data_IF_275262449984
#
_entry.id   IF_275262449984
#
_cell.length_a   1.000
_cell.length_b   1.000
_cell.length_c   1.000
_cell.angle_alpha   90.00
_cell.angle_beta   90.00
_cell.angle_gamma   90.00
#
_symmetry.space_group_name_H-M   'P 1'
#
loop_
_entity.id
_entity.type
_entity.pdbx_description
1 polymer ?
#
# COMPACT_ATOMS: atom_id res chain seq x y z
N UNK A 1 31.17 4.03 -7.36
CA UNK A 1 30.16 4.10 -7.10
C UNK A 1 29.80 4.21 -5.96
N UNK A 2 28.57 4.18 -5.39
CA UNK A 2 28.16 4.60 -4.07
C UNK A 2 27.61 3.85 -3.96
N UNK A 3 27.78 2.86 -2.65
CA UNK A 3 27.34 2.00 -2.00
C UNK A 3 25.93 1.85 -2.11
N UNK A 4 25.04 0.46 -2.61
CA UNK A 4 23.96 0.36 -2.09
C UNK A 4 23.05 1.00 -1.00
N UNK A 5 24.12 1.17 0.35
CA UNK A 5 24.15 1.71 1.52
C UNK A 5 23.85 2.72 1.80
N UNK A 6 24.59 3.59 0.84
CA UNK A 6 24.83 5.28 0.96
C UNK A 6 23.71 5.45 0.08
N UNK A 7 22.55 5.14 -0.81
CA UNK A 7 21.61 5.58 -1.31
C UNK A 7 20.79 5.55 -0.69
N UNK A 8 20.70 4.52 0.37
CA UNK A 8 19.61 4.74 1.07
C UNK A 8 18.88 5.71 2.19
N UNK A 9 20.98 5.81 2.40
CA UNK A 9 20.77 7.14 4.00
C UNK A 9 20.95 8.23 3.33
N UNK A 10 21.04 8.50 1.74
CA UNK A 10 20.79 9.39 0.80
C UNK A 10 19.17 10.39 1.47
N UNK A 11 18.99 11.68 2.22
CA UNK A 11 17.60 12.11 2.07
C UNK A 11 16.94 12.07 0.59
N UNK A 12 15.92 12.35 0.54
CA UNK A 12 14.99 12.47 -0.44
C UNK A 12 15.45 13.89 -1.71
N UNK A 13 15.08 15.02 -0.94
CA UNK A 13 16.09 16.46 -0.80
C UNK A 13 16.90 16.06 -2.10
N UNK A 14 17.97 15.17 -1.70
CA UNK A 14 19.47 15.45 -1.85
C UNK A 14 19.71 14.44 -2.91
N UNK A 15 18.70 13.64 -3.30
CA UNK A 15 18.86 12.44 -4.25
C UNK A 15 18.98 12.77 -5.71
N UNK A 16 19.84 12.63 -6.47
CA UNK A 16 19.59 12.82 -7.63
C UNK A 16 18.70 12.61 -8.81
N UNK A 17 18.81 13.33 -9.66
CA UNK A 17 17.50 13.92 -10.53
C UNK A 17 16.97 12.46 -11.11
N UNK A 18 17.45 11.44 -11.50
CA UNK A 18 18.02 9.82 -11.86
C UNK A 18 17.08 9.11 -10.42
N UNK A 19 16.68 9.63 -9.51
CA UNK A 19 16.47 8.78 -8.50
C UNK A 19 15.09 7.80 -8.87
N UNK A 20 15.23 6.44 -9.01
CA UNK A 20 13.72 5.37 -9.14
C UNK A 20 13.26 5.60 -8.24
N UNK A 21 11.86 6.02 -8.08
CA UNK A 21 11.08 6.00 -7.12
C UNK A 21 10.41 4.38 -7.04
N UNK A 22 10.55 3.78 -5.89
CA UNK A 22 9.83 2.18 -5.52
C UNK A 22 9.00 2.72 -4.71
N UNK A 23 7.13 1.90 -5.69
CA UNK A 23 6.21 1.43 -5.52
C UNK A 23 5.59 0.66 -5.11
N UNK A 24 5.54 0.14 -3.99
CA UNK A 24 5.42 -1.45 -3.10
C UNK A 24 3.57 -1.33 -3.32
N UNK A 25 3.47 -2.03 -3.94
CA UNK A 25 1.87 -2.17 -4.41
C UNK A 25 1.76 -3.48 -2.86
N UNK A 26 0.71 -3.50 -2.10
CA UNK A 26 0.16 -4.37 -1.05
C UNK A 26 -0.82 -5.08 -1.78
N UNK A 27 -1.67 -3.74 -1.83
CA UNK A 27 -2.88 -4.70 -2.78
C UNK A 27 -3.87 -5.42 -2.05
N UNK A 28 -4.27 -6.30 -2.04
CA UNK A 28 -5.13 -7.19 -1.29
C UNK A 28 -4.49 -8.31 -0.75
N UNK A 29 -3.22 -8.25 -0.10
CA UNK A 29 -2.45 -8.85 0.64
C UNK A 29 -2.91 -9.05 1.67
N UNK A 30 -3.39 -7.60 2.50
CA UNK A 30 -3.86 -8.13 3.82
C UNK A 30 -4.98 -8.42 3.89
N UNK A 31 -5.65 -9.73 3.11
CA UNK A 31 -6.71 -10.66 3.45
C UNK A 31 -7.50 -10.19 4.04
N UNK A 32 -8.10 -8.78 4.17
CA UNK A 32 -9.46 -8.71 4.86
C UNK A 32 -9.07 -8.15 6.44
N UNK A 33 -7.66 -8.59 6.38
CA UNK A 33 -7.33 -7.73 8.06
C UNK A 33 -6.55 -6.73 8.33
N UNK A 34 -7.48 -5.40 8.94
CA UNK A 34 -6.44 -4.53 9.16
C UNK A 34 -5.17 -4.71 9.71
N UNK A 35 -5.11 -4.99 11.04
CA UNK A 35 -3.99 -5.64 11.60
C UNK A 35 -2.55 -5.78 10.76
N UNK A 36 -3.30 -7.11 9.50
CA UNK A 36 -2.33 -7.68 8.34
C UNK A 36 -1.88 -5.90 7.82
N UNK A 37 -2.93 -5.50 7.23
CA UNK A 37 -2.40 -4.29 6.84
C UNK A 37 -1.51 -3.68 7.07
N UNK A 38 -1.93 -2.86 8.23
CA UNK A 38 -1.14 -2.21 8.65
C UNK A 38 0.56 -2.53 9.15
N UNK A 39 0.78 -3.99 9.21
CA UNK A 39 2.36 -4.55 9.59
C UNK A 39 2.49 -4.53 7.86
N UNK A 40 2.20 -4.46 7.11
CA UNK A 40 2.13 -4.79 5.52
C UNK A 40 2.98 -3.09 5.02
N UNK A 41 1.95 -2.05 5.50
CA UNK A 41 2.58 -0.57 5.68
C UNK A 41 3.81 -0.54 6.03
N UNK A 42 3.83 -0.89 7.02
CA UNK A 42 5.06 -0.83 7.96
C UNK A 42 6.51 -0.91 7.67
N UNK A 43 6.06 -2.26 7.27
CA UNK A 43 7.41 -3.03 6.61
C UNK A 43 7.99 -2.38 5.24
N UNK A 44 6.93 -2.26 4.20
CA UNK A 44 7.15 -1.60 3.12
C UNK A 44 7.56 -0.12 3.24
N UNK A 45 7.17 0.29 4.24
CA UNK A 45 7.87 1.36 4.35
C UNK A 45 9.55 1.43 4.86
N UNK A 46 9.70 0.54 5.84
CA UNK A 46 11.14 0.03 6.19
C UNK A 46 12.27 -0.24 5.24
N UNK A 47 11.28 -1.05 4.18
CA UNK A 47 12.06 -1.90 3.00
C UNK A 47 12.71 -0.58 2.34
N UNK A 48 12.26 0.68 2.35
CA UNK A 48 13.17 1.61 1.21
C UNK A 48 12.03 1.56 0.19
N UNK A 49 10.70 2.02 0.33
CA UNK A 49 9.35 1.95 -0.57
C UNK A 49 9.63 3.38 -1.03
N UNK A 50 9.04 4.18 -1.63
CA UNK A 50 9.56 5.64 -1.82
C UNK A 50 7.33 5.58 -1.52
N UNK A 51 6.76 5.25 -2.32
CA UNK A 51 5.40 5.34 -2.38
C UNK A 51 4.71 3.48 -2.02
N UNK A 52 4.00 3.48 -0.88
CA UNK A 52 2.58 2.65 -1.01
C UNK A 52 1.52 2.69 -1.45
N UNK A 53 0.90 1.66 -2.46
CA UNK A 53 -0.34 1.64 -3.00
C UNK A 53 -1.06 0.32 -2.62
N UNK A 54 -2.69 0.41 -2.38
CA UNK A 54 -3.11 -0.14 -1.78
C UNK A 54 -4.28 -0.35 -3.29
N UNK A 55 -5.46 -1.01 -2.97
CA UNK A 55 -6.61 -1.14 -3.71
C UNK A 55 -7.09 -1.31 -2.78
N UNK A 56 -8.52 -0.21 -3.36
CA UNK A 56 -9.75 -0.06 -2.33
C UNK A 56 -10.78 -0.65 -3.24
N UNK A 57 -11.31 -2.14 -2.51
CA UNK A 57 -12.45 -2.90 -4.04
C UNK A 57 -13.54 -3.56 -2.26
N UNK A 58 -14.43 -3.23 -2.99
CA UNK A 58 -15.16 -4.25 -2.31
C UNK A 58 -16.17 -4.88 -3.12
N UNK A 59 -16.68 -6.21 -2.17
CA UNK A 59 -17.35 -7.08 -3.16
C UNK A 59 -18.96 -6.86 -4.18
N UNK A 60 -19.57 -6.37 -2.83
CA UNK A 60 -20.86 -5.55 -3.75
C UNK A 60 -20.89 -4.82 -5.06
N UNK A 61 -19.54 -3.94 -4.76
CA UNK A 61 -19.26 -2.89 -6.28
C UNK A 61 -18.91 -3.85 -7.45
N UNK A 62 -17.96 -4.93 -7.22
CA UNK A 62 -17.29 -5.73 -8.10
C UNK A 62 -18.19 -7.06 -8.71
N UNK A 63 -19.07 -7.76 -7.43
CA UNK A 63 -19.76 -8.65 -8.74
C UNK A 63 -21.28 -8.30 -7.63
N UNK A 64 -21.89 -9.34 -8.18
CA UNK A 64 -23.57 -9.60 -8.12
C UNK A 64 -23.57 -10.56 -6.82
N UNK A 65 -24.63 -10.35 -5.90
CA UNK A 65 -24.20 -11.18 -4.69
C UNK A 65 -24.28 -12.45 -4.80
N UNK A 66 -25.00 -12.82 -5.88
CA UNK A 66 -25.00 -14.28 -6.67
C UNK A 66 -23.84 -14.86 -7.46
N UNK A 67 -22.91 -14.36 -7.59
CA UNK A 67 -21.79 -14.10 -8.32
C UNK A 67 -20.94 -15.19 -7.17
N UNK A 68 -20.09 -16.35 -8.03
CA UNK A 68 -19.11 -17.56 -6.83
C UNK A 68 -17.96 -16.21 -5.94
N UNK A 69 -17.54 -15.36 -7.23
CA UNK A 69 -16.57 -14.80 -6.32
C UNK A 69 -17.02 -13.03 -5.27
N UNK A 70 -17.93 -13.46 -5.15
CA UNK A 70 -18.72 -12.24 -4.51
C UNK A 70 -18.03 -12.89 -3.16
N UNK A 71 -18.48 -14.19 -2.41
CA UNK A 71 -17.94 -14.72 -1.22
C UNK A 71 -17.15 -14.24 -1.15
N UNK A 72 -16.26 -14.69 -2.13
CA UNK A 72 -14.50 -15.18 -2.08
C UNK A 72 -13.74 -13.59 -1.65
N UNK A 73 -14.63 -12.20 -2.44
CA UNK A 73 -14.30 -11.57 -2.24
C UNK A 73 -14.37 -10.43 -1.12
N UNK A 74 -15.85 -10.57 0.16
CA UNK A 74 -15.94 -10.25 0.73
C UNK A 74 -14.79 -10.65 2.17
N UNK A 75 -14.36 -12.19 2.07
CA UNK A 75 -13.13 -12.21 2.97
C UNK A 75 -11.67 -11.57 2.82
N UNK A 76 -11.59 -10.47 1.65
CA UNK A 76 -10.65 -10.22 1.13
C UNK A 76 -10.20 -8.80 0.93
N UNK A 77 -11.83 -7.94 0.92
CA UNK A 77 -11.96 -6.49 0.74
C UNK A 77 -10.89 -5.73 1.39
N UNK A 78 -11.35 -4.52 1.02
CA UNK A 78 -10.04 -3.67 1.45
C UNK A 78 -11.26 -2.70 1.69
N UNK A 79 -11.62 -2.10 3.32
CA UNK A 79 -12.74 -1.21 3.43
C UNK A 79 -12.37 0.14 3.36
N UNK A 80 -13.21 0.94 3.05
CA UNK A 80 -12.61 2.34 2.80
C UNK A 80 -12.39 2.93 4.42
N UNK A 81 -13.08 2.80 5.59
CA UNK A 81 -12.53 2.87 6.61
C UNK A 81 -10.76 2.45 7.15
N UNK A 82 -10.15 1.76 6.74
CA UNK A 82 -9.05 1.62 6.69
C UNK A 82 -8.07 2.56 6.27
N UNK A 83 -8.09 3.14 5.48
CA UNK A 83 -7.27 4.22 4.52
C UNK A 83 -7.13 5.45 5.57
N UNK A 84 -7.91 6.10 5.97
CA UNK A 84 -7.45 7.14 6.90
C UNK A 84 -6.23 6.77 7.84
N UNK A 85 -6.62 5.63 8.29
CA UNK A 85 -5.53 4.69 9.63
C UNK A 85 -3.93 4.55 8.42
N UNK A 86 -4.24 3.98 7.55
CA UNK A 86 -3.56 3.32 6.91
C UNK A 86 -2.19 4.37 6.26
N UNK A 87 -2.87 5.48 5.51
CA UNK A 87 -2.39 7.20 5.52
C UNK A 87 -1.68 7.48 6.59
N UNK A 88 -2.46 7.44 7.02
CA UNK A 88 -1.42 7.72 8.42
C UNK A 88 -0.25 7.58 9.08
N UNK A 89 -0.29 6.30 9.01
CA UNK A 89 1.22 5.10 9.16
C UNK A 89 2.10 5.84 7.93
N UNK A 90 1.74 5.52 6.43
CA UNK A 90 2.41 5.75 5.55
C UNK A 90 3.48 7.23 5.81
N UNK A 91 2.41 8.13 5.98
CA UNK A 91 2.98 9.63 5.96
C UNK A 91 3.81 9.68 6.99
N UNK A 92 3.43 8.59 8.37
CA UNK A 92 4.51 8.95 9.96
C UNK A 92 5.61 8.22 9.14
N UNK A 93 6.12 7.77 8.32
CA UNK A 93 7.29 7.45 7.45
C UNK A 93 8.15 8.27 6.61
N UNK A 94 7.17 9.86 5.94
CA UNK A 94 7.62 10.20 5.19
C UNK A 94 7.33 9.91 3.73
N UNK A 95 6.84 9.09 3.56
CA UNK A 95 6.34 8.30 2.47
C UNK A 95 4.76 8.77 1.90
N UNK A 96 4.58 8.54 0.77
CA UNK A 96 3.45 8.94 -0.10
C UNK A 96 2.57 7.31 0.05
N UNK A 97 1.26 8.26 -0.03
CA UNK A 97 0.23 6.94 -0.21
C UNK A 97 -0.85 7.11 -0.68
N UNK A 98 -0.74 5.98 -1.99
CA UNK A 98 -1.54 5.81 -2.90
C UNK A 98 -2.83 4.73 -3.11
N UNK A 99 -4.05 5.13 -3.04
CA UNK A 99 -4.89 4.00 -3.11
C UNK A 99 -5.91 4.40 -4.63
N UNK A 100 -6.14 2.99 -5.14
CA UNK A 100 -6.57 2.70 -6.47
C UNK A 100 -7.90 1.86 -6.25
N UNK A 101 -9.00 2.62 -6.25
CA UNK A 101 -10.48 2.29 -6.07
C UNK A 101 -10.61 1.12 -7.28
N UNK A 102 -11.72 0.36 -7.24
CA UNK A 102 -11.99 -0.93 -7.88
C UNK A 102 -13.33 -0.62 -7.60
N UNK A 103 -14.29 0.04 -8.77
CA UNK A 103 -16.18 -0.17 -8.59
C UNK A 103 -16.73 -0.92 -10.36
#
# INVERSE_FOLDING_TARGET
MPKFTDLKQTPKKARPQRHVELICEIGSNANGDLERAKSLAHTACSCGADTIKMQLFEADKLWRKDHPRHAETLKIETKPEWIPELKKIVEGHGKEFLCTPFS
#
